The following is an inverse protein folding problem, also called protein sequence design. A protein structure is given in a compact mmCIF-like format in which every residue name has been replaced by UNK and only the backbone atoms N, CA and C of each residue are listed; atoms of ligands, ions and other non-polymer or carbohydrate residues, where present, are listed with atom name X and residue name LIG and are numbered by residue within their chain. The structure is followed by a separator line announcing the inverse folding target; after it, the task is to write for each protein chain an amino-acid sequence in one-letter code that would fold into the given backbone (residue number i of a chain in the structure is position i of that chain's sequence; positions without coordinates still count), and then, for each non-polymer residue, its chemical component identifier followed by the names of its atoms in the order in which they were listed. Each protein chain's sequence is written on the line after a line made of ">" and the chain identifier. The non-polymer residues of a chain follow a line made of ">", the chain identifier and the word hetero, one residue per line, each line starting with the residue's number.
data_IF_881368297532
#
_entry.id   IF_881368297532
#
_cell.length_a   1.000
_cell.length_b   1.000
_cell.length_c   1.000
_cell.angle_alpha   90.00
_cell.angle_beta   90.00
_cell.angle_gamma   90.00
#
_symmetry.space_group_name_H-M   'P 1'
#
loop_
_entity.id
_entity.type
_entity.pdbx_description
1 polymer ?
#
# COMPACT_ATOMS: atom_id res chain seq x y z
N UNK A 1 15.34 -3.87 27.03
CA UNK A 1 13.89 -3.23 26.75
C UNK A 1 14.30 -2.77 25.27
N UNK A 2 14.38 -3.04 24.06
CA UNK A 2 14.62 -1.83 23.48
C UNK A 2 13.86 -0.38 23.52
N UNK A 3 14.68 0.21 22.97
CA UNK A 3 13.89 1.66 23.35
C UNK A 3 13.63 1.88 21.35
N UNK A 4 12.08 1.87 21.55
CA UNK A 4 11.72 2.03 20.06
C UNK A 4 12.54 3.59 20.12
N UNK A 5 12.98 3.92 19.02
CA UNK A 5 13.46 5.77 19.42
C UNK A 5 12.20 6.00 18.21
N UNK A 6 11.54 6.78 19.15
CA UNK A 6 10.28 7.48 18.87
C UNK A 6 10.76 8.45 17.40
N UNK A 7 9.77 8.22 15.98
CA UNK A 7 10.38 9.11 15.12
C UNK A 7 9.86 10.33 15.17
N UNK A 8 10.60 10.93 14.97
CA UNK A 8 10.19 12.78 15.45
C UNK A 8 8.99 13.10 14.50
N UNK A 9 8.62 14.29 14.50
CA UNK A 9 7.51 15.01 12.83
C UNK A 9 8.75 15.66 12.14
N UNK A 10 9.96 15.74 12.40
CA UNK A 10 11.07 16.32 11.57
C UNK A 10 11.59 15.36 10.46
N UNK A 11 11.88 14.07 11.39
CA UNK A 11 12.64 12.95 11.07
C UNK A 11 11.33 12.64 9.40
N UNK A 12 10.31 12.16 10.00
CA UNK A 12 9.32 11.85 9.16
C UNK A 12 9.27 13.19 8.06
N UNK A 13 9.37 14.23 8.17
CA UNK A 13 8.96 15.56 7.20
C UNK A 13 10.26 14.99 6.05
N UNK A 14 11.75 14.57 6.93
CA UNK A 14 12.81 14.62 5.83
C UNK A 14 12.57 13.36 5.51
N UNK A 15 11.65 11.88 5.81
CA UNK A 15 11.79 10.81 4.58
C UNK A 15 10.98 11.02 3.71
N UNK A 16 9.86 11.92 3.92
CA UNK A 16 8.61 12.31 3.19
C UNK A 16 9.86 12.95 1.62
N UNK A 17 10.38 14.09 2.04
CA UNK A 17 11.38 14.37 0.90
C UNK A 17 11.93 13.81 0.36
N UNK A 18 13.10 13.02 1.33
CA UNK A 18 14.04 12.16 0.54
C UNK A 18 12.90 10.71 -0.61
N UNK A 19 12.06 10.38 0.14
CA UNK A 19 11.28 8.92 -0.72
C UNK A 19 10.77 10.52 -2.45
N UNK A 20 10.29 11.43 -2.15
CA UNK A 20 10.01 12.07 -3.11
C UNK A 20 11.03 12.22 -4.09
N UNK A 21 12.31 12.98 -3.66
CA UNK A 21 13.76 13.06 -4.16
C UNK A 21 14.19 11.73 -5.07
N UNK A 22 14.32 10.79 -4.24
CA UNK A 22 15.02 9.31 -5.20
C UNK A 22 13.60 9.11 -5.79
N UNK A 23 12.25 9.39 -5.94
CA UNK A 23 11.46 8.94 -7.18
C UNK A 23 11.27 9.71 -8.05
N UNK A 24 11.34 11.08 -8.09
CA UNK A 24 11.78 11.94 -9.35
C UNK A 24 13.39 12.13 -10.04
N UNK A 25 14.04 11.62 -9.19
CA UNK A 25 15.50 11.03 -9.96
C UNK A 25 15.45 9.45 -10.29
N UNK A 26 14.70 9.19 -10.53
CA UNK A 26 14.35 7.88 -11.11
C UNK A 26 15.15 7.02 -10.70
N UNK A 27 15.39 6.64 -9.57
CA UNK A 27 16.97 6.02 -8.74
C UNK A 27 16.40 4.75 -8.34
N UNK A 28 16.89 3.70 -9.28
CA UNK A 28 16.31 2.29 -8.80
C UNK A 28 16.94 1.87 -7.37
N UNK A 29 16.54 2.35 -6.08
CA UNK A 29 16.63 2.86 -5.00
C UNK A 29 15.56 2.38 -4.35
N UNK A 30 14.63 1.09 -5.09
CA UNK A 30 13.22 0.05 -3.84
C UNK A 30 13.44 -0.11 -2.65
N UNK A 31 15.18 -0.28 -2.64
CA UNK A 31 15.06 -0.68 -0.86
C UNK A 31 15.01 0.30 0.12
N UNK A 32 16.00 1.32 -0.73
CA UNK A 32 16.12 2.23 0.20
C UNK A 32 14.30 2.98 0.35
N UNK A 33 13.55 3.41 -0.55
CA UNK A 33 11.76 3.63 -0.19
C UNK A 33 10.83 2.74 0.24
N UNK A 34 11.26 1.45 0.09
CA UNK A 34 10.57 0.37 1.21
C UNK A 34 10.99 0.86 2.55
N UNK A 35 12.07 0.65 3.39
CA UNK A 35 12.14 1.10 3.97
C UNK A 35 12.25 2.52 4.60
N UNK A 36 12.39 3.36 4.00
CA UNK A 36 11.95 4.65 4.42
C UNK A 36 10.03 5.34 4.13
N UNK A 37 9.60 4.26 3.80
CA UNK A 37 8.21 3.77 4.23
C UNK A 37 7.97 2.94 5.58
N UNK A 38 8.41 2.10 5.41
CA UNK A 38 8.16 1.06 7.00
C UNK A 38 8.32 2.12 8.23
N UNK A 39 9.77 3.27 7.93
CA UNK A 39 9.59 4.22 9.30
C UNK A 39 8.30 5.37 8.94
N UNK A 40 7.70 5.55 8.07
CA UNK A 40 6.77 6.35 7.98
C UNK A 40 5.50 5.91 8.38
N UNK A 41 5.31 4.60 8.25
CA UNK A 41 4.05 3.94 9.27
C UNK A 41 4.87 3.58 10.53
N UNK A 42 5.24 3.29 11.11
CA UNK A 42 5.80 3.54 12.58
C UNK A 42 5.53 4.91 13.30
N UNK A 43 5.89 5.44 12.19
CA UNK A 43 5.66 6.89 13.06
C UNK A 43 4.41 7.18 13.31
N UNK A 44 3.35 6.88 12.07
CA UNK A 44 1.77 7.13 12.10
C UNK A 44 1.46 6.07 13.04
N UNK A 45 1.86 4.89 13.14
CA UNK A 45 1.44 3.79 13.98
C UNK A 45 1.80 4.19 15.87
N UNK A 46 3.05 4.91 15.74
CA UNK A 46 3.12 4.97 17.26
C UNK A 46 2.40 6.46 17.85
N UNK A 47 1.54 6.99 16.80
CA UNK A 47 0.77 8.18 16.89
C UNK A 47 -0.89 8.18 16.65
N UNK A 48 -0.57 6.87 16.79
CA UNK A 48 -2.03 6.75 16.21
C UNK A 48 -2.42 7.37 15.36
N UNK A 49 -1.78 7.80 13.97
CA UNK A 49 -2.44 8.93 12.85
C UNK A 49 -2.64 7.96 11.77
N UNK A 50 -3.49 7.83 10.84
CA UNK A 50 -3.87 7.37 9.29
C UNK A 50 -2.80 8.13 8.66
N UNK A 51 -2.92 9.53 8.47
CA UNK A 51 -2.27 10.76 7.75
C UNK A 51 -1.51 11.51 8.46
N UNK A 52 -0.56 11.95 8.00
CA UNK A 52 0.25 13.38 8.37
C UNK A 52 0.56 14.12 7.00
N UNK A 53 0.39 15.38 7.72
CA UNK A 53 0.95 16.14 6.31
C UNK A 53 1.87 17.28 6.80
N UNK A 54 2.71 17.77 5.90
CA UNK A 54 3.64 18.72 5.98
C UNK A 54 3.81 19.20 4.78
N UNK A 55 4.98 20.38 5.09
CA UNK A 55 5.54 21.22 4.11
C UNK A 55 6.32 20.78 2.82
N UNK A 56 6.61 19.46 3.32
CA UNK A 56 7.38 18.85 2.02
C UNK A 56 6.31 18.05 1.14
N UNK A 57 5.02 17.48 2.42
CA UNK A 57 3.99 16.60 1.14
C UNK A 57 2.96 15.54 2.08
N UNK A 58 2.38 14.72 1.87
CA UNK A 58 1.62 14.09 3.21
C UNK A 58 2.01 12.72 2.88
N UNK A 59 2.00 11.98 3.74
CA UNK A 59 1.82 10.55 3.81
C UNK A 59 0.55 9.84 4.53
N UNK A 60 0.01 8.85 3.67
CA UNK A 60 -1.34 8.67 4.08
C UNK A 60 -1.30 6.96 4.09
N UNK A 61 -1.63 6.03 5.06
CA UNK A 61 -2.26 4.86 4.97
C UNK A 61 -3.70 4.25 4.63
N UNK A 62 -4.10 3.05 3.63
CA UNK A 62 -5.01 2.88 3.66
C UNK A 62 -5.36 1.74 3.67
N UNK A 63 -6.19 1.02 4.12
CA UNK A 63 -6.51 -0.45 4.13
C UNK A 63 -7.72 -0.27 3.44
N UNK A 64 -8.08 -1.33 2.24
CA UNK A 64 -9.14 -1.19 1.84
C UNK A 64 -8.87 -2.57 1.17
N UNK A 65 -10.54 -3.31 1.58
CA UNK A 65 -10.75 -4.91 0.43
C UNK A 65 -10.72 -4.78 -0.79
N UNK A 66 -10.32 -5.46 -1.30
CA UNK A 66 -10.79 -5.50 -2.96
C UNK A 66 -11.20 -7.01 -3.57
N UNK A 67 -11.93 -7.54 -4.12
CA UNK A 67 -12.15 -8.29 -4.51
C UNK A 67 -11.36 -8.80 -5.63
N UNK A 68 -10.84 -10.14 -5.70
CA UNK A 68 -9.56 -10.67 -6.69
C UNK A 68 -10.46 -11.99 -7.02
N UNK A 69 -10.03 -12.36 -8.36
CA UNK A 69 -10.58 -14.17 -8.66
C UNK A 69 -9.15 -14.75 -7.82
N UNK A 70 -10.19 -16.07 -7.28
CA UNK A 70 -9.64 -17.14 -6.87
C UNK A 70 -8.87 -18.12 -7.60
N UNK A 71 -7.40 -18.17 -8.30
CA UNK A 71 -7.30 -18.95 -9.43
C UNK A 71 -7.71 -20.80 -9.41
N UNK A 72 -7.86 -20.85 -8.11
CA UNK A 72 -8.22 -22.14 -7.71
C UNK A 72 -9.65 -22.61 -7.95
N UNK A 73 -10.57 -21.89 -7.58
CA UNK A 73 -12.38 -21.55 -8.09
C UNK A 73 -12.28 -21.30 -9.72
N UNK A 74 -11.55 -20.55 -10.34
CA UNK A 74 -11.39 -19.98 -11.76
C UNK A 74 -11.34 -21.69 -13.01
N UNK A 75 -9.94 -22.42 -12.11
CA UNK A 75 -9.67 -23.60 -12.74
C UNK A 75 -10.17 -24.60 -12.57
N UNK A 76 -11.41 -24.91 -11.13
CA UNK A 76 -12.16 -25.35 -11.08
C UNK A 76 -13.69 -25.45 -11.73
N UNK A 77 -14.01 -24.28 -11.99
CA UNK A 77 -15.06 -24.06 -12.82
C UNK A 77 -15.28 -23.84 -14.07
N UNK A 78 -13.52 -23.79 -14.51
CA UNK A 78 -13.56 -23.77 -16.10
C UNK A 78 -13.23 -25.14 -16.49
N UNK A 79 -13.08 -26.36 -15.53
CA UNK A 79 -13.01 -27.87 -15.82
C UNK A 79 -14.45 -28.18 -15.47
N UNK A 80 -15.03 -27.73 -15.20
CA UNK A 80 -16.71 -28.21 -15.02
C UNK A 80 -17.01 -27.81 -16.37
N UNK A 81 -17.25 -26.54 -16.68
CA UNK A 81 -17.88 -25.88 -17.95
C UNK A 81 -17.04 -26.88 -18.87
N UNK A 82 -15.94 -27.30 -19.00
CA UNK A 82 -15.19 -28.11 -20.48
C UNK A 82 -15.84 -29.47 -20.76
N UNK A 83 -16.01 -29.77 -19.07
CA UNK A 83 -16.76 -31.22 -19.09
C UNK A 83 -18.03 -31.18 -18.95
N UNK A 84 -18.88 -30.04 -19.57
CA UNK A 84 -20.27 -30.15 -19.55
C UNK A 84 -21.34 -30.17 -18.27
N UNK A 85 -20.39 -30.27 -16.92
CA UNK A 85 -20.91 -30.90 -15.53
C UNK A 85 -21.89 -29.09 -15.53
N UNK A 86 -21.61 -27.86 -15.78
CA UNK A 86 -22.68 -27.02 -15.63
C UNK A 86 -22.44 -25.89 -17.04
N UNK A 87 -23.55 -25.45 -17.22
CA UNK A 87 -23.47 -24.35 -18.51
C UNK A 87 -24.04 -23.42 -18.14
N UNK A 88 -23.68 -22.45 -16.76
CA UNK A 88 -23.21 -21.13 -16.12
C UNK A 88 -22.50 -20.74 -15.13
N UNK A 89 -21.93 -20.16 -15.21
CA UNK A 89 -20.91 -19.59 -14.10
C UNK A 89 -21.57 -18.40 -13.61
N UNK A 90 -21.63 -18.21 -12.52
CA UNK A 90 -21.72 -17.01 -11.17
C UNK A 90 -20.25 -16.01 -10.63
N UNK A 91 -20.17 -15.13 -11.57
CA UNK A 91 -18.48 -14.87 -11.43
C UNK A 91 -18.43 -14.43 -9.98
N UNK A 92 -18.99 -13.81 -8.88
CA UNK A 92 -18.95 -13.59 -7.94
C UNK A 92 -18.48 -14.95 -7.07
N UNK A 93 -18.97 -15.91 -6.88
CA UNK A 93 -18.12 -16.86 -6.40
C UNK A 93 -16.86 -17.23 -6.68
N UNK A 94 -15.95 -16.59 -7.87
CA UNK A 94 -15.07 -17.12 -8.21
C UNK A 94 -14.06 -15.58 -7.55
N UNK A 95 -14.49 -15.04 -6.58
CA UNK A 95 -14.18 -13.67 -6.26
C UNK A 95 -13.67 -14.49 -4.55
N UNK A 96 -12.40 -13.84 -4.24
CA UNK A 96 -12.09 -13.37 -2.83
C UNK A 96 -11.62 -12.29 -2.41
N UNK A 97 -11.70 -12.06 -1.19
CA UNK A 97 -11.13 -10.49 -0.52
C UNK A 97 -10.09 -10.62 0.13
N UNK A 98 -9.43 -10.08 -0.52
CA UNK A 98 -8.05 -9.32 -0.56
C UNK A 98 -7.83 -7.91 0.60
N UNK A 99 -6.83 -8.02 1.12
CA UNK A 99 -6.99 -7.27 2.40
C UNK A 99 -5.61 -6.22 1.48
N UNK A 100 -5.75 -5.53 1.19
CA UNK A 100 -4.80 -4.17 0.49
C UNK A 100 -4.46 -3.07 1.44
N UNK A 101 -2.92 -3.04 2.13
CA UNK A 101 -2.54 -2.07 3.07
C UNK A 101 -1.49 -1.76 1.98
N UNK A 102 -2.03 -0.16 1.87
CA UNK A 102 -1.17 0.71 0.56
C UNK A 102 -0.52 1.71 1.57
N UNK A 103 0.35 2.26 1.48
CA UNK A 103 0.62 3.70 2.14
C UNK A 103 1.09 4.51 0.92
N UNK A 104 0.80 5.89 0.94
CA UNK A 104 0.98 6.59 -0.51
C UNK A 104 1.60 7.81 0.08
N UNK A 105 2.31 8.35 -0.56
CA UNK A 105 3.47 9.96 -0.56
C UNK A 105 2.93 10.71 -2.06
N UNK A 106 2.57 11.76 -1.49
CA UNK A 106 2.57 13.08 -2.57
C UNK A 106 2.79 14.26 -1.86
N UNK A 107 3.84 15.22 -2.63
CA UNK A 107 4.37 16.38 -2.72
C UNK A 107 3.24 16.91 -2.08
N UNK A 108 3.62 17.97 -1.61
CA UNK A 108 3.03 19.22 -1.41
C UNK A 108 2.42 19.85 -3.04
N UNK A 109 1.15 19.95 -2.82
CA UNK A 109 1.17 20.62 -4.22
C UNK A 109 1.59 21.83 -3.58
N UNK A 110 2.73 22.41 -4.70
CA UNK A 110 2.67 23.95 -4.55
C UNK A 110 1.44 24.41 -5.29
N UNK A 111 1.21 25.59 -4.46
CA UNK A 111 0.17 26.73 -4.63
C UNK A 111 1.63 27.25 -6.00
N UNK A 112 1.05 27.02 -7.12
CA UNK A 112 1.37 28.06 -8.51
C UNK A 112 0.78 29.38 -8.23
#
# INVERSE_FOLDING_TARGET
>A
MAEVQKISQERAEQLIATILEKREAAKSDKAYITGAKEELEQFLNENKMTEFTCSKGSVKIADSVRQGLEREKVETTVSKVNNKEIDHIEISELYKEIDIHQISIKAAKGEN
#
